data_IF_594848974246
#
_entry.id   IF_594848974246
#
_cell.length_a   1.000
_cell.length_b   1.000
_cell.length_c   1.000
_cell.angle_alpha   90.00
_cell.angle_beta   90.00
_cell.angle_gamma   90.00
#
_symmetry.space_group_name_H-M   'P 1'
#
loop_
_entity.id
_entity.type
_entity.pdbx_description
1 polymer ?
#
# COMPACT_ATOMS: atom_id res chain seq x y z
N UNK A 1 8.34 4.15 -7.10
CA UNK A 1 7.76 4.90 -7.80
C UNK A 1 6.45 4.84 -8.69
N UNK A 2 5.52 4.96 -8.19
CA UNK A 2 4.58 4.88 -9.74
C UNK A 2 4.54 5.67 -11.00
N UNK A 3 5.68 5.79 -11.56
CA UNK A 3 5.64 6.79 -11.94
C UNK A 3 5.12 7.38 -13.16
N UNK A 4 4.93 8.74 -13.68
CA UNK A 4 4.01 9.64 -14.11
C UNK A 4 4.26 9.78 -15.36
N UNK A 5 4.59 8.54 -16.80
CA UNK A 5 4.06 8.24 -17.71
C UNK A 5 2.45 7.70 -17.34
N UNK A 6 1.85 8.49 -18.04
CA UNK A 6 0.30 7.56 -18.92
C UNK A 6 -0.28 6.84 -17.64
N UNK A 7 -0.18 6.25 -16.75
CA UNK A 7 -0.48 5.54 -15.90
C UNK A 7 -1.33 4.19 -16.29
N UNK A 8 -0.82 2.88 -16.29
CA UNK A 8 -1.58 2.22 -17.17
C UNK A 8 -3.13 1.91 -16.88
N UNK A 9 -3.46 2.71 -15.72
CA UNK A 9 -5.02 2.78 -15.38
C UNK A 9 -5.66 4.20 -15.84
N UNK A 10 -4.86 4.84 -16.69
CA UNK A 10 -5.53 6.13 -16.78
C UNK A 10 -6.98 6.46 -17.94
N UNK A 11 -7.41 5.31 -18.08
CA UNK A 11 -8.72 5.39 -18.46
C UNK A 11 -9.55 3.91 -18.19
N UNK A 12 -9.18 3.71 -17.02
CA UNK A 12 -9.92 2.68 -16.43
C UNK A 12 -11.19 3.32 -15.84
N UNK A 13 -12.34 2.59 -15.79
CA UNK A 13 -13.47 3.71 -15.10
C UNK A 13 -13.86 2.95 -13.90
N UNK A 14 -13.29 2.05 -12.95
CA UNK A 14 -12.74 1.31 -11.45
C UNK A 14 -11.42 1.11 -11.62
N UNK A 15 -11.03 0.95 -10.37
CA UNK A 15 -9.49 0.68 -9.96
C UNK A 15 -9.98 0.34 -8.85
N UNK A 16 -9.02 -0.73 -8.69
CA UNK A 16 -9.34 -2.00 -7.45
C UNK A 16 -7.91 -1.66 -6.25
N UNK A 17 -7.33 -1.00 -6.00
CA UNK A 17 -5.80 -1.52 -4.95
C UNK A 17 -6.28 -1.86 -3.61
N UNK A 18 -5.00 -2.68 -3.36
CA UNK A 18 -4.77 -3.45 -1.77
C UNK A 18 -3.48 -2.92 -1.72
N UNK A 19 -3.28 -3.46 -0.41
CA UNK A 19 -2.01 -3.51 0.32
C UNK A 19 -2.11 -4.66 1.46
N UNK A 20 -1.03 -5.10 2.18
CA UNK A 20 -1.04 -5.92 3.50
C UNK A 20 -0.32 -6.53 3.64
N UNK A 21 -0.35 -8.14 2.95
CA UNK A 21 0.51 -9.10 3.44
C UNK A 21 2.43 -8.90 3.49
N UNK A 22 2.74 -7.84 2.94
CA UNK A 22 4.30 -7.33 3.11
C UNK A 22 4.50 -6.46 3.94
N UNK A 23 3.24 -6.05 4.96
CA UNK A 23 3.35 -4.80 5.50
C UNK A 23 4.23 -5.69 7.20
N UNK A 24 5.06 -6.51 7.39
CA UNK A 24 5.21 -6.64 8.97
C UNK A 24 6.83 -6.84 8.56
N UNK A 25 7.37 -7.01 10.30
CA UNK A 25 8.62 -6.72 10.39
C UNK A 25 9.83 -7.55 10.02
N UNK A 26 9.17 -9.06 9.44
CA UNK A 26 10.44 -10.04 8.93
C UNK A 26 10.65 -9.60 7.55
N UNK A 27 9.27 -9.25 6.73
CA UNK A 27 9.47 -9.26 5.20
C UNK A 27 10.20 -7.40 5.08
N UNK A 28 10.09 -6.56 6.05
CA UNK A 28 10.73 -5.02 5.64
C UNK A 28 11.98 -5.24 6.37
N UNK A 29 12.61 -6.14 6.16
CA UNK A 29 13.96 -6.23 7.00
C UNK A 29 14.10 -5.68 8.15
N UNK A 30 13.38 -5.65 8.88
CA UNK A 30 12.74 -5.00 10.64
C UNK A 30 12.98 -3.56 10.40
N UNK A 31 12.26 -3.07 9.27
CA UNK A 31 12.72 -1.70 9.06
C UNK A 31 13.75 -0.87 8.78
N UNK A 32 15.29 -1.79 8.92
CA UNK A 32 16.70 -1.28 8.79
C UNK A 32 16.76 -0.83 6.76
N UNK A 33 16.87 0.40 6.48
CA UNK A 33 17.47 0.86 5.51
C UNK A 33 16.39 0.36 4.54
N UNK A 34 15.44 0.11 4.52
CA UNK A 34 14.07 -0.81 3.71
C UNK A 34 13.26 0.43 2.67
N UNK A 35 12.90 0.84 3.69
CA UNK A 35 11.92 2.38 3.44
C UNK A 35 12.44 3.71 2.64
N UNK A 36 12.09 3.90 1.75
CA UNK A 36 12.54 4.71 0.89
C UNK A 36 11.21 6.34 0.79
N UNK A 37 11.02 7.27 1.43
CA UNK A 37 10.37 8.42 0.98
C UNK A 37 11.01 9.40 -0.26
N UNK A 38 10.97 9.10 -1.42
CA UNK A 38 11.58 10.57 -2.34
C UNK A 38 13.05 9.83 -2.62
N UNK A 39 13.96 10.60 -2.21
CA UNK A 39 15.65 10.48 -2.45
C UNK A 39 16.15 10.10 -1.11
N UNK A 40 14.98 10.06 0.16
CA UNK A 40 15.81 9.96 1.39
C UNK A 40 15.20 8.08 2.01
N UNK A 41 16.13 7.21 2.34
CA UNK A 41 16.52 5.70 2.54
C UNK A 41 16.45 6.30 4.12
N UNK A 42 15.15 5.66 4.79
CA UNK A 42 14.81 5.50 6.07
C UNK A 42 16.00 4.91 7.09
N UNK A 43 17.09 4.64 7.88
CA UNK A 43 17.77 3.96 8.41
C UNK A 43 17.09 3.12 9.19
N UNK A 44 16.00 3.49 9.75
CA UNK A 44 15.20 3.03 11.06
C UNK A 44 13.75 3.34 10.41
N UNK A 45 12.74 2.33 10.56
CA UNK A 45 11.41 3.24 9.72
C UNK A 45 10.47 2.00 10.52
N UNK A 46 9.78 2.35 11.48
CA UNK A 46 8.18 1.30 11.76
C UNK A 46 7.69 1.03 10.94
N UNK A 47 6.66 -0.33 10.79
CA UNK A 47 6.48 -0.67 9.90
C UNK A 47 4.88 0.01 9.59
N UNK A 48 4.37 0.03 10.77
CA UNK A 48 3.03 0.72 11.21
C UNK A 48 2.95 2.61 10.27
N UNK A 49 4.44 2.88 10.58
CA UNK A 49 4.64 4.28 10.54
C UNK A 49 5.00 4.41 8.79
N UNK A 50 5.50 3.68 8.25
CA UNK A 50 6.00 3.04 6.68
C UNK A 50 4.82 3.12 6.00
N UNK A 51 3.51 2.13 6.28
CA UNK A 51 2.41 1.79 6.15
C UNK A 51 1.67 3.43 5.73
N UNK A 52 1.67 3.89 6.88
CA UNK A 52 0.89 5.02 6.69
C UNK A 52 1.43 5.96 5.79
N UNK A 53 2.68 6.37 5.89
CA UNK A 53 3.31 7.03 4.63
C UNK A 53 2.86 6.64 3.28
N UNK A 54 3.23 5.72 2.97
CA UNK A 54 2.98 5.01 1.69
C UNK A 54 1.34 5.10 1.46
N UNK A 55 0.41 5.25 2.42
CA UNK A 55 -0.85 5.50 1.66
C UNK A 55 -1.52 6.70 1.84
N UNK A 56 -0.72 7.29 2.67
CA UNK A 56 -0.60 9.11 2.35
C UNK A 56 0.06 9.20 0.87
N UNK A 57 0.71 9.43 0.48
CA UNK A 57 1.71 8.84 -0.76
C UNK A 57 1.10 8.57 -1.79
N UNK A 58 -0.05 7.53 -1.75
CA UNK A 58 -0.92 6.85 -2.61
C UNK A 58 -2.00 7.47 -2.77
N UNK A 59 -2.96 8.15 -1.44
CA UNK A 59 -3.84 8.79 -1.65
C UNK A 59 -3.75 10.42 -2.23
N UNK A 60 -2.91 10.80 -2.03
CA UNK A 60 -2.37 12.03 -3.23
C UNK A 60 -1.83 12.09 -4.52
N UNK A 61 -1.41 10.41 -4.78
CA UNK A 61 -1.34 10.68 -6.04
C UNK A 61 -3.07 10.15 -6.89
N UNK A 62 -3.88 9.45 -5.92
CA UNK A 62 -5.48 9.68 -6.25
C UNK A 62 -5.99 10.69 -6.61
N UNK A 63 -5.67 11.39 -5.70
CA UNK A 63 -6.17 13.04 -5.75
C UNK A 63 -5.89 13.67 -7.06
N UNK A 64 -4.23 13.41 -7.24
CA UNK A 64 -3.82 13.97 -8.23
C UNK A 64 -3.75 13.70 -10.13
N UNK A 65 -3.82 12.34 -10.11
CA UNK A 65 -3.72 11.75 -11.39
C UNK A 65 -5.33 11.44 -11.79
N UNK A 66 -6.08 10.56 -11.00
CA UNK A 66 -6.94 9.88 -11.15
C UNK A 66 -8.33 11.04 -11.72
N UNK A 67 -9.02 10.95 -13.02
CA UNK A 67 -10.19 11.87 -13.01
C UNK A 67 -11.62 10.84 -12.19
N UNK A 68 -11.81 11.96 -11.26
CA UNK A 68 -13.22 11.10 -10.68
C UNK A 68 -14.29 11.51 -11.37
N UNK A 69 -14.23 12.40 -12.16
CA UNK A 69 -15.54 12.83 -12.76
C UNK A 69 -15.82 11.60 -13.76
N UNK A 70 -14.83 10.11 -14.21
CA UNK A 70 -15.05 9.36 -14.91
C UNK A 70 -14.37 7.90 -14.03
N UNK A 71 -13.60 7.95 -13.36
CA UNK A 71 -12.90 6.82 -12.56
C UNK A 71 -13.35 6.40 -11.15
N UNK A 72 -14.07 5.34 -10.57
CA UNK A 72 -14.22 5.40 -9.55
C UNK A 72 -13.03 4.44 -8.27
N UNK A 73 -12.38 5.18 -7.52
CA UNK A 73 -11.29 3.68 -7.02
C UNK A 73 -11.57 3.26 -5.67
N UNK A 74 -11.65 2.08 -5.75
CA UNK A 74 -11.84 1.22 -4.15
C UNK A 74 -10.09 0.97 -3.81
N UNK A 75 -10.55 1.14 -2.14
CA UNK A 75 -9.22 0.33 -1.56
C UNK A 75 -9.76 -0.88 -0.63
N UNK A 76 -9.32 -1.97 -1.20
CA UNK A 76 -10.06 -2.83 -0.07
C UNK A 76 -9.32 -3.35 1.45
N UNK A 77 -9.78 -3.67 2.11
CA UNK A 77 -9.25 -3.75 3.32
C UNK A 77 -8.11 -5.43 3.68
N UNK A 78 -8.08 -5.12 4.94
CA UNK A 78 -6.51 -5.97 4.90
C UNK A 78 -7.24 -7.99 5.08
N UNK A 79 -6.51 -8.47 3.79
CA UNK A 79 -7.13 -9.63 3.99
C UNK A 79 -6.45 -10.77 4.94
N UNK A 80 -7.31 -11.63 6.04
CA UNK A 80 -7.12 -12.19 7.29
C UNK A 80 -5.63 -13.49 6.57
N UNK A 81 -5.12 -13.27 7.48
CA UNK A 81 -3.73 -14.89 7.09
C UNK A 81 -4.72 -15.61 8.32
N UNK A 82 -4.72 -17.19 7.70
CA UNK A 82 -5.13 -18.25 8.38
C UNK A 82 -3.78 -18.86 8.35
N UNK A 83 -3.08 -18.90 9.58
CA UNK A 83 -2.35 -19.81 9.51
C UNK A 83 -2.25 -21.26 10.69
N UNK A 84 -2.04 -22.16 10.21
CA UNK A 84 -2.38 -23.61 11.02
C UNK A 84 -1.99 -23.57 12.24
N UNK A 85 -2.98 -24.21 13.04
CA UNK A 85 -3.36 -23.85 14.03
C UNK A 85 -3.63 -22.42 14.57
N UNK A 86 -4.45 -21.71 13.95
CA UNK A 86 -4.74 -20.21 14.59
C UNK A 86 -6.39 -20.49 14.38
N UNK A 87 -6.48 -18.99 15.30
CA UNK A 87 -8.08 -19.18 15.60
C UNK A 87 -9.33 -19.39 15.01
N UNK A 88 -9.14 -20.13 13.89
CA UNK A 88 -10.29 -19.92 12.50
C UNK A 88 -11.06 -21.16 12.95
N UNK A 89 -10.77 -21.88 14.70
CA UNK A 89 -11.73 -23.23 14.84
C UNK A 89 -12.02 -23.44 15.88
N UNK A 90 -11.22 -21.71 16.87
CA UNK A 90 -11.92 -21.76 18.75
C UNK A 90 -13.35 -20.99 19.25
N UNK A 91 -13.99 -21.46 17.39
CA UNK A 91 -15.62 -21.06 18.43
C UNK A 91 -16.23 -21.60 20.19
#
# INVERSE_FOLDING_TARGET
MIQASKSQYYDADIIIFNTGHWWNHDKTKNGRNYFQEGNHVYERLEVSEALRKALKTWAKWVDTTVDSTRTRVFFTGFSASHYRGGQWNSG
#
